data_IF_447954024010
#
_entry.id   IF_447954024010
#
_cell.length_a   1.000
_cell.length_b   1.000
_cell.length_c   1.000
_cell.angle_alpha   90.00
_cell.angle_beta   90.00
_cell.angle_gamma   90.00
#
_symmetry.space_group_name_H-M   'P 1'
#
loop_
_entity.id
_entity.type
_entity.pdbx_description
1 polymer ?
#
# COMPACT_ATOMS: atom_id res chain seq x y z
N UNK A 1 -14.56 15.02 -10.10
CA UNK A 1 -14.57 14.61 -8.68
C UNK A 1 -13.17 14.38 -7.66
N UNK A 2 -12.04 15.19 -7.73
CA UNK A 2 -10.80 15.63 -7.07
C UNK A 2 -10.95 14.90 -5.76
N UNK A 3 -10.18 13.41 -5.58
CA UNK A 3 -10.00 12.11 -4.66
C UNK A 3 -9.09 12.97 -4.07
N UNK A 4 -9.30 13.86 -3.04
CA UNK A 4 -7.96 14.27 -2.62
C UNK A 4 -7.38 13.76 -1.26
N UNK A 5 -6.32 13.06 -1.93
CA UNK A 5 -5.07 12.14 -1.12
C UNK A 5 -4.59 13.63 -0.51
N UNK A 6 -4.72 13.75 0.74
CA UNK A 6 -3.62 14.90 1.91
C UNK A 6 -2.50 13.94 1.58
N UNK A 7 -1.72 14.47 1.62
CA UNK A 7 -0.13 13.98 1.76
C UNK A 7 0.36 15.16 2.68
N UNK A 8 1.01 14.53 4.30
CA UNK A 8 1.64 14.97 5.38
C UNK A 8 3.00 14.78 4.67
N UNK A 9 3.89 15.94 3.97
CA UNK A 9 5.11 15.51 3.89
C UNK A 9 5.93 15.50 5.35
N UNK A 10 6.91 14.34 5.28
CA UNK A 10 7.15 13.75 6.76
C UNK A 10 8.22 12.53 6.68
N UNK A 11 8.88 12.45 5.55
CA UNK A 11 10.28 11.80 5.81
C UNK A 11 11.09 12.10 4.25
N UNK A 12 11.91 12.89 4.47
CA UNK A 12 12.61 13.45 3.28
C UNK A 12 13.51 12.28 2.94
N UNK A 13 13.56 11.93 1.78
CA UNK A 13 14.94 11.17 0.82
C UNK A 13 15.36 10.17 1.68
N UNK A 14 15.50 8.84 2.13
CA UNK A 14 16.54 7.75 2.23
C UNK A 14 15.96 6.79 1.49
N UNK A 15 15.06 6.18 0.59
CA UNK A 15 14.88 5.00 -0.55
C UNK A 15 14.24 5.29 -1.66
N UNK A 16 14.55 6.22 -2.39
CA UNK A 16 13.73 6.81 -3.69
C UNK A 16 12.05 6.49 -3.71
N UNK A 17 11.70 6.58 -2.67
CA UNK A 17 9.94 6.21 -3.06
C UNK A 17 9.71 7.72 -2.31
N UNK A 18 8.82 8.64 -2.75
CA UNK A 18 7.98 9.86 -2.23
C UNK A 18 6.62 8.85 -1.98
N UNK A 19 5.95 9.53 -0.85
CA UNK A 19 4.33 9.18 -0.28
C UNK A 19 3.73 9.35 -1.64
N UNK A 20 3.77 10.26 -2.85
CA UNK A 20 2.93 10.57 -3.97
C UNK A 20 3.07 9.18 -4.99
N UNK A 21 3.89 8.30 -5.12
CA UNK A 21 4.14 7.23 -5.32
C UNK A 21 3.19 5.90 -5.15
N UNK A 22 2.76 6.11 -3.89
CA UNK A 22 1.77 5.60 -3.10
C UNK A 22 0.72 4.96 -3.48
N UNK A 23 0.32 6.01 -4.51
CA UNK A 23 -0.77 5.97 -5.15
C UNK A 23 -0.65 4.62 -6.40
N UNK A 24 0.22 4.58 -6.83
CA UNK A 24 0.89 2.85 -7.91
C UNK A 24 0.14 1.61 -7.08
N UNK A 25 0.25 1.47 -5.58
CA UNK A 25 0.14 0.72 -4.73
C UNK A 25 -1.49 0.65 -4.32
N UNK A 26 -2.24 1.61 -4.65
CA UNK A 26 -3.59 2.19 -4.00
C UNK A 26 -4.22 1.81 -5.02
N UNK A 27 -4.40 2.36 -6.13
CA UNK A 27 -4.89 2.37 -7.62
C UNK A 27 -4.57 0.84 -8.32
N UNK A 28 -3.81 -0.37 -7.58
CA UNK A 28 -3.99 -1.07 -8.69
C UNK A 28 -5.17 -2.59 -8.19
N UNK A 29 -5.23 -3.01 -9.51
CA UNK A 29 -6.47 -3.88 -9.47
C UNK A 29 -5.78 -5.36 -9.09
N UNK A 30 -4.92 -5.42 -8.79
CA UNK A 30 -3.88 -6.71 -8.03
C UNK A 30 -3.19 -6.27 -6.90
N UNK A 31 -4.14 -5.26 -5.63
CA UNK A 31 -3.93 -5.04 -4.55
C UNK A 31 -4.85 -5.93 -3.41
N UNK A 32 -3.49 -6.26 -2.72
CA UNK A 32 -4.23 -7.04 -1.54
C UNK A 32 -4.27 -6.04 0.19
N UNK A 33 -5.40 -6.22 0.37
CA UNK A 33 -5.92 -5.34 1.59
C UNK A 33 -5.79 -6.45 2.38
N UNK A 34 -4.57 -5.89 3.42
CA UNK A 34 -5.09 -6.46 4.65
C UNK A 34 -5.22 -5.45 6.33
N UNK A 35 -6.92 -6.09 6.33
CA UNK A 35 -6.82 -5.46 8.03
C UNK A 35 -5.57 -5.58 8.77
N UNK A 36 -5.00 -4.27 9.46
CA UNK A 36 -4.45 -4.80 11.05
C UNK A 36 -4.67 -3.86 11.97
N UNK A 37 -4.64 -4.01 13.27
CA UNK A 37 -5.18 -3.25 14.16
C UNK A 37 -3.75 -2.89 15.02
N UNK A 38 -3.66 -1.12 15.11
CA UNK A 38 -2.40 -0.90 16.32
C UNK A 38 -2.57 0.21 17.32
N UNK A 39 -2.35 -0.38 18.65
CA UNK A 39 -2.95 0.47 19.32
C UNK A 39 -4.39 0.68 19.50
N UNK A 40 -5.24 -0.27 18.76
CA UNK A 40 -6.68 0.33 18.83
C UNK A 40 -7.41 1.11 17.54
N UNK A 41 -6.53 1.53 16.86
CA UNK A 41 -6.47 2.26 15.57
C UNK A 41 -6.32 0.86 14.43
N UNK A 42 -7.62 1.09 13.84
CA UNK A 42 -8.22 0.45 12.35
C UNK A 42 -6.83 0.96 11.36
N UNK A 43 -6.13 0.19 10.60
CA UNK A 43 -5.38 0.70 9.67
C UNK A 43 -5.55 -0.35 8.44
N UNK A 44 -5.16 -0.25 7.63
CA UNK A 44 -5.50 -0.97 6.03
C UNK A 44 -3.21 -1.11 5.84
N UNK A 45 -3.37 -2.25 5.37
CA UNK A 45 -2.12 -2.48 4.96
C UNK A 45 -2.50 -2.51 3.24
N UNK A 46 -2.06 -2.01 2.52
CA UNK A 46 -2.08 -2.69 0.97
C UNK A 46 -0.94 -2.59 0.37
N UNK A 47 -0.78 -4.24 -0.37
CA UNK A 47 0.50 -4.18 -0.61
C UNK A 47 0.25 -5.08 -2.72
N UNK A 48 0.84 -4.72 -3.55
CA UNK A 48 0.73 -4.59 -4.81
C UNK A 48 2.51 -4.84 -5.95
N UNK A 49 2.48 -4.97 -6.68
CA UNK A 49 3.12 -4.64 -7.75
C UNK A 49 2.93 -3.49 -8.06
N UNK A 50 4.28 -2.64 -7.84
CA UNK A 50 4.14 -1.28 -8.59
C UNK A 50 5.77 -1.36 -9.94
N UNK A 51 4.80 -1.44 -10.98
CA UNK A 51 5.83 -1.78 -12.24
C UNK A 51 6.59 -0.33 -12.42
N UNK A 52 6.18 1.24 -11.89
CA UNK A 52 7.20 1.93 -12.26
C UNK A 52 9.18 1.58 -11.29
N UNK A 53 8.68 1.33 -10.42
CA UNK A 53 9.45 0.55 -9.13
C UNK A 53 10.04 -0.99 -9.53
N UNK A 54 9.10 -1.75 -10.29
CA UNK A 54 9.88 -3.20 -11.08
C UNK A 54 9.79 -4.06 -9.64
N UNK A 55 9.22 -3.58 -8.19
CA UNK A 55 9.08 -4.25 -7.21
C UNK A 55 7.63 -4.59 -6.52
N UNK A 56 7.35 -5.24 -5.45
CA UNK A 56 6.72 -5.63 -4.46
C UNK A 56 6.71 -4.69 -3.57
N UNK A 57 5.78 -3.34 -3.56
CA UNK A 57 5.77 -2.22 -2.57
C UNK A 57 4.28 -2.15 -1.58
N UNK A 58 4.57 -1.80 -0.25
CA UNK A 58 3.58 -1.75 0.96
C UNK A 58 3.18 -0.69 1.49
N UNK A 59 2.35 -0.24 1.42
CA UNK A 59 1.41 1.09 1.82
C UNK A 59 0.49 1.21 3.24
N UNK A 60 0.75 1.36 4.05
CA UNK A 60 0.03 1.41 5.33
C UNK A 60 -0.79 2.41 5.79
N UNK A 61 -1.82 2.38 5.37
CA UNK A 61 -2.90 3.68 5.68
C UNK A 61 -3.90 3.65 6.32
N UNK A 62 -5.05 5.00 6.77
CA UNK A 62 -5.98 4.53 7.30
C UNK A 62 -6.88 5.65 6.79
N UNK A 63 -7.92 5.34 7.03
CA UNK A 63 -9.12 6.27 5.84
C UNK A 63 -10.13 7.31 6.75
N UNK A 64 -9.79 8.34 7.11
CA UNK A 64 -10.46 9.58 7.82
C UNK A 64 -11.33 10.17 6.60
N UNK A 65 -12.31 10.13 6.94
CA UNK A 65 -13.56 10.77 6.48
C UNK A 65 -13.34 10.77 4.61
N UNK A 66 -12.81 11.84 3.94
CA UNK A 66 -12.66 11.99 2.92
C UNK A 66 -11.08 12.17 2.32
N UNK A 67 -10.59 11.75 3.00
CA UNK A 67 -8.72 11.80 3.15
C UNK A 67 -8.69 10.24 2.88
N UNK A 68 -7.12 9.64 2.62
CA UNK A 68 -6.08 8.40 3.20
C UNK A 68 -4.90 9.19 3.47
N UNK A 69 -4.49 8.87 4.87
CA UNK A 69 -3.52 9.54 5.49
C UNK A 69 -2.39 8.18 5.28
N UNK A 70 -1.73 8.37 4.75
CA UNK A 70 -0.44 7.16 4.08
C UNK A 70 0.14 7.24 6.03
N UNK A 71 0.70 5.71 6.42
CA UNK A 71 1.34 6.00 7.68
C UNK A 71 3.02 5.52 7.22
N UNK A 72 3.14 4.35 6.46
CA UNK A 72 4.17 4.01 5.93
C UNK A 72 4.11 3.71 4.05
N UNK A 73 4.88 3.72 3.72
CA UNK A 73 5.03 3.47 2.39
C UNK A 73 6.71 2.71 2.08
N UNK A 74 7.07 1.79 1.62
CA UNK A 74 7.93 1.11 1.35
C UNK A 74 8.31 -0.24 0.65
N UNK A 75 9.36 -0.71 0.39
CA UNK A 75 9.29 -2.40 -0.18
C UNK A 75 8.35 -3.35 0.73
N UNK A 76 7.65 -4.28 -0.10
CA UNK A 76 7.69 -5.11 0.83
C UNK A 76 8.84 -6.05 1.04
N UNK A 77 8.58 -6.76 2.17
CA UNK A 77 9.49 -7.57 3.59
C UNK A 77 9.22 -8.84 2.61
N UNK A 78 10.71 -10.06 3.00
CA UNK A 78 10.39 -11.36 2.44
C UNK A 78 8.83 -12.14 2.31
N UNK A 79 8.46 -11.96 4.04
CA UNK A 79 7.51 -12.39 4.44
C UNK A 79 6.19 -11.74 3.66
N UNK A 80 5.70 -10.51 3.60
CA UNK A 80 4.92 -9.55 3.04
C UNK A 80 4.43 -10.12 1.93
N UNK A 81 5.92 -10.25 0.57
CA UNK A 81 6.22 -10.45 -0.77
C UNK A 81 5.61 -12.40 -1.25
N UNK A 82 5.77 -13.16 0.03
CA UNK A 82 5.12 -14.31 0.11
C UNK A 82 4.00 -14.22 0.27
N UNK A 83 3.32 -13.86 1.21
CA UNK A 83 2.14 -13.96 1.75
C UNK A 83 1.07 -13.08 0.09
N UNK A 84 2.07 -11.96 -0.36
CA UNK A 84 0.87 -11.34 -1.84
C UNK A 84 0.91 -12.36 -3.00
N UNK A 85 2.42 -12.94 -3.14
CA UNK A 85 2.36 -13.98 -4.21
C UNK A 85 1.59 -15.35 -4.10
N UNK A 86 0.97 -16.02 -3.11
CA UNK A 86 0.38 -16.72 -2.65
C UNK A 86 -1.23 -16.59 -2.88
N UNK A 87 -1.58 -14.94 -2.22
CA UNK A 87 -2.31 -14.50 -2.56
C UNK A 87 -2.90 -14.23 -3.95
N UNK A 88 -1.97 -13.65 -4.95
CA UNK A 88 -1.89 -13.09 -6.21
C UNK A 88 -2.81 -14.48 -6.87
N UNK A 89 -1.85 -15.79 -6.45
CA UNK A 89 -1.84 -17.37 -7.32
C UNK A 89 -3.41 -17.54 -7.43
N UNK A 90 -4.05 -17.67 -5.85
CA UNK A 90 -5.23 -18.37 -6.03
C UNK A 90 -6.51 -17.20 -6.47
N UNK A 91 -6.42 -15.80 -6.36
CA UNK A 91 -7.33 -14.99 -7.10
C UNK A 91 -7.11 -15.20 -8.61
N UNK A 92 -6.12 -16.06 -8.90
CA UNK A 92 -6.14 -15.82 -10.77
C UNK A 92 -6.83 -17.29 -10.33
N UNK A 93 -6.53 -18.57 -9.42
CA UNK A 93 -7.06 -19.94 -9.84
C UNK A 93 -8.52 -19.72 -9.44
N UNK A 94 -9.19 -18.84 -9.42
CA UNK A 94 -10.51 -18.44 -8.77
C UNK A 94 -11.29 -17.57 -10.26
N UNK A 95 -10.43 -17.04 -11.14
CA UNK A 95 -10.83 -16.30 -12.49
C UNK A 95 -11.26 -17.18 -14.28
#
# INVERSE_FOLDING_TARGET
MNNGVIFFTGCLIKHGLDFADAEEVLESVYRLDLLTSRNDERRVQSISYALGFLAVLTVVHVKRDNSTRIISFRRAGNNEREVYYDWLKNKYNES
#
